data_IF_346049539003
#
_entry.id   IF_346049539003
#
_cell.length_a   1.000
_cell.length_b   1.000
_cell.length_c   1.000
_cell.angle_alpha   90.00
_cell.angle_beta   90.00
_cell.angle_gamma   90.00
#
_symmetry.space_group_name_H-M   'P 1'
#
loop_
_entity.id
_entity.type
_entity.pdbx_description
1 polymer ?
#
# COMPACT_ATOMS: atom_id res chain seq x y z
N UNK A 1 -38.24 -32.03 3.77
CA UNK A 1 -38.05 -30.75 3.50
C UNK A 1 -36.94 -30.28 4.95
N UNK A 2 -36.06 -29.06 4.80
CA UNK A 2 -35.57 -28.59 5.89
C UNK A 2 -36.35 -27.32 6.69
N UNK A 3 -36.93 -27.32 7.78
CA UNK A 3 -37.73 -26.04 7.96
C UNK A 3 -36.95 -25.01 9.02
N UNK A 4 -35.81 -25.25 9.37
CA UNK A 4 -35.23 -23.90 9.87
C UNK A 4 -33.66 -24.36 10.48
N UNK A 5 -32.92 -22.87 9.92
CA UNK A 5 -31.08 -23.42 10.37
C UNK A 5 -31.29 -22.90 12.39
N UNK A 6 -30.57 -23.47 12.63
CA UNK A 6 -30.10 -22.31 14.06
C UNK A 6 -29.03 -21.36 13.63
N UNK A 7 -29.17 -20.17 14.34
CA UNK A 7 -28.33 -19.35 13.71
C UNK A 7 -27.18 -19.07 14.68
N UNK A 8 -25.86 -19.55 14.55
CA UNK A 8 -24.75 -19.46 15.64
C UNK A 8 -24.57 -18.19 16.19
N UNK A 9 -23.96 -18.37 17.53
CA UNK A 9 -23.57 -17.12 17.92
C UNK A 9 -22.26 -16.56 17.88
N UNK A 10 -22.68 -15.12 17.39
CA UNK A 10 -21.52 -14.75 17.27
C UNK A 10 -19.98 -14.48 18.38
N UNK A 11 -19.78 -15.51 19.26
CA UNK A 11 -18.86 -15.61 19.50
C UNK A 11 -18.55 -16.98 19.49
N UNK A 12 -19.06 -17.70 18.61
CA UNK A 12 -18.39 -18.79 17.99
C UNK A 12 -17.55 -18.23 16.41
N UNK A 13 -18.00 -17.31 16.51
CA UNK A 13 -16.45 -16.74 15.73
C UNK A 13 -14.52 -16.68 15.80
N UNK A 14 -14.63 -17.59 15.14
CA UNK A 14 -12.77 -17.55 15.34
C UNK A 14 -11.79 -16.46 14.94
N UNK A 15 -12.30 -15.94 15.29
CA UNK A 15 -11.73 -13.95 14.89
C UNK A 15 -9.81 -14.61 14.31
N UNK A 16 -9.14 -13.38 13.41
CA UNK A 16 -7.84 -13.78 13.56
C UNK A 16 -7.62 -12.55 14.77
N UNK A 17 -6.51 -12.78 15.16
CA UNK A 17 -5.95 -11.95 16.24
C UNK A 17 -5.39 -10.70 14.83
N UNK A 18 -5.80 -9.60 15.24
CA UNK A 18 -4.91 -8.43 14.91
C UNK A 18 -4.67 -7.16 15.73
N UNK A 19 -3.06 -7.15 15.94
CA UNK A 19 -3.00 -5.95 16.21
C UNK A 19 -2.12 -4.90 15.64
N UNK A 20 -2.98 -2.99 15.98
CA UNK A 20 -2.74 -2.48 15.03
C UNK A 20 -1.65 -1.25 15.41
N UNK A 21 -1.29 -0.83 15.48
CA UNK A 21 -0.48 0.30 15.58
C UNK A 21 -0.40 1.42 14.35
N UNK A 22 -0.04 3.01 14.73
CA UNK A 22 0.06 4.05 14.11
C UNK A 22 1.35 5.03 14.45
N UNK A 23 2.08 5.33 13.35
CA UNK A 23 2.22 6.79 13.48
C UNK A 23 1.82 7.86 12.83
N UNK A 24 1.31 8.56 13.54
CA UNK A 24 0.54 9.69 13.16
C UNK A 24 1.26 11.22 13.92
N UNK A 25 2.23 11.69 12.84
CA UNK A 25 2.93 12.71 13.42
C UNK A 25 1.67 14.40 13.66
N UNK A 26 0.43 14.41 12.85
CA UNK A 26 -0.07 14.94 13.07
C UNK A 26 -1.57 14.89 13.89
N UNK A 27 -1.72 13.65 14.75
CA UNK A 27 -2.25 13.58 16.44
C UNK A 27 -1.95 13.94 17.03
N UNK A 28 -2.71 14.83 18.00
CA UNK A 28 -2.21 14.61 19.49
C UNK A 28 -2.39 13.84 20.38
N UNK A 29 -3.26 12.43 19.71
CA UNK A 29 -3.56 11.52 20.79
C UNK A 29 -2.88 10.32 20.85
N UNK A 30 -2.87 9.76 22.19
CA UNK A 30 -1.96 9.13 22.16
C UNK A 30 -3.01 7.71 22.53
N UNK A 31 -2.67 6.72 21.03
CA UNK A 31 -3.28 5.44 21.07
C UNK A 31 -3.01 4.23 22.12
N UNK A 32 -3.40 3.26 22.11
CA UNK A 32 -3.49 2.43 23.39
C UNK A 32 -2.30 1.40 23.12
N UNK A 33 -1.47 1.51 24.16
CA UNK A 33 0.04 0.97 23.43
C UNK A 33 -0.53 -0.74 23.96
N UNK A 34 0.22 -1.59 23.09
CA UNK A 34 0.29 -2.62 22.61
C UNK A 34 1.80 -3.27 22.27
N UNK A 35 2.21 -4.67 22.31
CA UNK A 35 3.10 -5.23 22.12
C UNK A 35 3.76 -4.69 20.83
N UNK A 36 3.03 -4.24 19.56
CA UNK A 36 3.30 -3.59 18.36
C UNK A 36 3.70 -2.16 18.71
N UNK A 37 3.27 -1.79 19.14
CA UNK A 37 3.40 -0.10 19.33
C UNK A 37 4.72 -0.33 20.26
N UNK A 38 4.83 -0.54 21.22
CA UNK A 38 6.08 -0.78 22.02
C UNK A 38 7.16 -1.30 21.02
N UNK A 39 6.89 -2.29 20.17
CA UNK A 39 8.37 -2.51 19.40
C UNK A 39 8.26 -1.59 18.51
N UNK A 40 7.57 -0.92 17.91
CA UNK A 40 7.89 0.38 16.78
C UNK A 40 8.66 1.62 17.96
N UNK A 41 8.02 2.26 18.84
CA UNK A 41 8.61 2.46 20.01
C UNK A 41 10.21 2.70 20.25
N UNK A 42 11.05 1.62 19.69
CA UNK A 42 12.11 1.58 19.97
C UNK A 42 12.86 2.21 18.93
N UNK A 43 12.08 1.93 17.47
CA UNK A 43 13.39 2.39 16.53
C UNK A 43 13.17 4.43 16.51
N UNK A 44 14.03 4.75 16.46
CA UNK A 44 14.63 6.02 16.52
C UNK A 44 14.59 7.02 15.31
N UNK A 45 13.11 6.31 14.87
CA UNK A 45 12.42 6.94 13.58
C UNK A 45 11.30 7.91 13.57
N UNK A 46 11.39 9.46 13.50
CA UNK A 46 10.27 9.88 12.95
C UNK A 46 9.86 9.95 11.59
N UNK A 47 9.18 9.45 11.12
CA UNK A 47 8.25 9.77 9.70
C UNK A 47 7.40 10.62 9.45
N UNK A 48 7.83 11.77 8.40
CA UNK A 48 7.32 13.04 8.40
C UNK A 48 5.57 12.40 7.87
N UNK A 49 5.25 11.35 7.57
CA UNK A 49 3.82 11.06 7.47
C UNK A 49 3.31 10.28 7.73
N UNK A 50 1.70 9.84 7.50
CA UNK A 50 0.95 8.98 8.53
C UNK A 50 1.41 7.50 7.99
N UNK A 51 1.52 6.10 8.53
CA UNK A 51 1.82 5.11 8.37
C UNK A 51 1.12 4.47 9.63
N UNK A 52 -0.26 3.06 9.08
CA UNK A 52 -0.88 2.43 9.92
C UNK A 52 -0.20 0.98 9.67
N UNK A 53 -0.08 -0.15 10.54
CA UNK A 53 0.47 -1.10 10.74
C UNK A 53 -0.60 -2.21 11.58
N UNK A 54 -1.09 -3.20 10.48
CA UNK A 54 -1.98 -4.31 10.71
C UNK A 54 -0.94 -5.49 11.31
N UNK A 55 -0.63 -5.49 12.52
CA UNK A 55 0.05 -6.94 12.61
C UNK A 55 -1.10 -8.07 12.92
N UNK A 56 -0.68 -9.30 11.53
CA UNK A 56 -1.20 -11.01 11.54
C UNK A 56 -0.31 -11.62 11.05
N UNK A 57 -0.41 -12.64 11.55
CA UNK A 57 0.42 -13.79 11.12
C UNK A 57 0.04 -14.49 10.24
N UNK A 58 0.76 -14.10 8.92
CA UNK A 58 0.60 -14.80 7.40
C UNK A 58 2.13 -14.30 7.06
N UNK A 59 2.27 -15.44 5.96
CA UNK A 59 3.60 -15.64 5.42
C UNK A 59 3.56 -14.29 4.04
N UNK A 60 2.65 -13.82 4.19
CA UNK A 60 2.50 -12.08 2.82
C UNK A 60 2.44 -10.71 3.93
N UNK A 61 2.84 -9.72 3.15
CA UNK A 61 3.16 -8.61 3.48
C UNK A 61 2.24 -7.97 2.54
N UNK A 62 1.14 -6.88 2.68
CA UNK A 62 0.71 -5.80 1.59
C UNK A 62 1.02 -4.30 1.87
N UNK A 63 1.75 -3.64 1.50
CA UNK A 63 1.63 -2.41 1.53
C UNK A 63 1.17 -1.26 0.78
N UNK A 64 0.39 -0.47 1.10
CA UNK A 64 -0.07 0.16 0.27
C UNK A 64 -0.06 1.79 0.60
N UNK A 65 0.19 2.73 -0.52
CA UNK A 65 0.08 4.34 -0.73
C UNK A 65 -1.21 4.74 -0.80
N UNK A 66 -1.65 5.62 0.17
CA UNK A 66 -3.17 6.53 -0.10
C UNK A 66 -2.43 7.52 -0.57
N UNK A 67 -3.02 8.17 -1.45
CA UNK A 67 -2.92 9.79 -2.16
C UNK A 67 -4.02 10.46 -1.92
N UNK A 68 -3.91 11.61 -1.73
CA UNK A 68 -5.71 12.16 -1.78
C UNK A 68 -5.33 12.90 -3.26
N UNK A 69 -5.94 13.26 -3.83
CA UNK A 69 -6.26 14.43 -4.78
C UNK A 69 -6.92 15.47 -4.62
N UNK A 70 -6.82 15.58 -3.63
CA UNK A 70 -7.62 17.22 -2.68
C UNK A 70 -6.76 18.43 -4.19
N UNK A 71 -5.77 18.58 -4.13
CA UNK A 71 -5.34 19.86 -4.34
C UNK A 71 -4.44 19.37 -5.99
N UNK A 72 -5.64 18.03 -6.70
CA UNK A 72 -4.97 17.96 -7.92
C UNK A 72 -5.50 19.12 -8.81
N UNK A 73 -5.40 19.96 -10.12
CA UNK A 73 -6.05 20.55 -11.07
C UNK A 73 -6.96 19.97 -11.46
N UNK A 74 -8.27 20.43 -11.73
CA UNK A 74 -9.82 19.86 -12.48
C UNK A 74 -9.26 19.42 -13.71
N UNK A 75 -8.49 20.05 -14.57
CA UNK A 75 -7.98 19.51 -16.00
C UNK A 75 -7.16 18.13 -15.89
N UNK A 76 -6.54 17.97 -14.79
CA UNK A 76 -5.69 16.74 -14.95
C UNK A 76 -6.38 15.57 -14.31
N UNK A 77 -7.95 16.09 -13.57
CA UNK A 77 -8.75 14.91 -13.19
C UNK A 77 -9.01 13.36 -14.06
N UNK A 78 -9.59 13.70 -15.58
CA UNK A 78 -9.69 12.85 -16.31
C UNK A 78 -8.44 12.18 -16.59
N UNK A 79 -7.38 12.46 -16.59
CA UNK A 79 -5.94 11.41 -16.49
C UNK A 79 -5.58 10.61 -15.48
N UNK A 80 -6.06 11.05 -14.54
CA UNK A 80 -5.94 9.88 -13.25
C UNK A 80 -5.90 8.25 -13.75
N UNK A 81 -7.05 7.92 -14.49
CA UNK A 81 -7.31 6.61 -14.58
C UNK A 81 -6.46 6.24 -15.92
N UNK A 82 -5.79 6.93 -16.44
CA UNK A 82 -4.94 6.83 -17.66
C UNK A 82 -3.42 6.73 -16.82
N UNK A 83 -2.99 7.36 -16.15
CA UNK A 83 -1.71 7.59 -15.13
C UNK A 83 -1.68 6.31 -14.12
N UNK A 84 -2.46 5.80 -13.70
CA UNK A 84 -2.76 4.36 -12.97
C UNK A 84 -2.49 3.48 -13.44
N UNK A 85 -3.29 3.61 -14.97
CA UNK A 85 -3.04 2.10 -16.04
C UNK A 85 -1.65 2.17 -16.60
N UNK A 86 -0.93 2.97 -16.64
CA UNK A 86 0.89 2.97 -16.88
C UNK A 86 1.16 3.29 -15.82
N UNK A 87 0.98 3.26 -14.56
CA UNK A 87 1.80 3.51 -13.27
C UNK A 87 2.38 2.13 -12.86
N UNK A 88 2.83 0.60 -12.79
CA UNK A 88 3.98 0.20 -12.83
C UNK A 88 4.52 0.03 -14.66
N UNK A 89 3.93 0.62 -15.24
CA UNK A 89 4.49 0.38 -17.01
C UNK A 89 5.81 1.62 -16.87
N UNK A 90 5.83 2.42 -16.01
CA UNK A 90 6.84 3.38 -15.98
C UNK A 90 7.93 3.42 -16.16
N UNK A 91 9.20 3.73 -17.01
CA UNK A 91 10.87 3.50 -16.51
C UNK A 91 11.04 4.32 -15.24
N UNK A 92 12.21 3.73 -14.81
CA UNK A 92 12.63 4.58 -13.58
C UNK A 92 13.60 4.57 -13.50
N UNK A 93 13.98 5.78 -12.87
CA UNK A 93 15.65 6.45 -12.55
C UNK A 93 15.77 6.34 -11.30
N UNK A 94 16.56 6.05 -10.83
CA UNK A 94 16.93 5.75 -9.14
C UNK A 94 17.73 6.47 -8.78
N UNK A 95 18.00 6.93 -7.49
CA UNK A 95 18.38 7.92 -6.71
C UNK A 95 20.14 8.12 -7.14
N UNK A 96 20.51 6.98 -7.53
CA UNK A 96 22.18 6.24 -7.85
C UNK A 96 22.09 6.74 -9.38
N UNK A 97 21.25 7.13 -10.24
CA UNK A 97 21.66 7.30 -11.37
C UNK A 97 21.26 5.96 -12.43
N UNK A 98 20.90 4.68 -11.99
CA UNK A 98 20.32 3.25 -12.28
C UNK A 98 19.01 3.85 -13.03
N UNK A 99 19.06 3.33 -14.24
CA UNK A 99 17.96 3.31 -15.18
C UNK A 99 17.52 1.91 -14.94
N UNK A 100 16.14 1.79 -14.63
CA UNK A 100 15.43 0.48 -14.97
C UNK A 100 14.38 0.76 -16.14
N UNK A 101 14.44 -0.20 -17.02
CA UNK A 101 13.36 -0.32 -18.32
C UNK A 101 12.29 -0.82 -17.71
N UNK A 102 11.02 -0.36 -18.53
CA UNK A 102 9.77 -0.85 -18.50
C UNK A 102 9.49 -2.57 -17.85
N UNK A 103 10.24 -2.81 -18.92
CA UNK A 103 10.49 -4.61 -19.54
C UNK A 103 10.93 -5.32 -18.18
N UNK A 104 12.30 -4.22 -17.54
CA UNK A 104 13.01 -4.65 -16.70
C UNK A 104 12.12 -4.78 -15.50
N UNK A 105 11.08 -3.38 -14.85
CA UNK A 105 10.52 -3.26 -14.07
C UNK A 105 9.63 -4.19 -13.85
N UNK A 106 8.77 -4.49 -15.25
CA UNK A 106 7.88 -5.59 -15.15
C UNK A 106 8.34 -6.66 -14.81
N UNK A 107 9.00 -7.55 -14.98
CA UNK A 107 10.10 -8.55 -15.01
C UNK A 107 10.32 -8.73 -12.94
N UNK A 108 10.75 -7.66 -12.53
CA UNK A 108 10.97 -7.26 -11.27
C UNK A 108 9.73 -7.26 -10.33
N UNK A 109 8.67 -7.15 -10.99
CA UNK A 109 7.07 -6.71 -10.21
C UNK A 109 6.56 -8.40 -9.79
N UNK A 110 7.07 -9.19 -11.63
CA UNK A 110 6.25 -10.21 -11.48
C UNK A 110 7.40 -11.64 -10.63
N UNK A 111 8.90 -10.79 -10.59
CA UNK A 111 9.71 -12.02 -9.57
C UNK A 111 9.10 -11.73 -7.95
N UNK A 112 8.84 -10.75 -7.86
CA UNK A 112 9.09 -10.55 -6.33
C UNK A 112 7.42 -10.01 -5.45
N UNK A 113 6.09 -10.21 -6.87
CA UNK A 113 5.44 -9.83 -5.81
C UNK A 113 4.09 -10.67 -6.22
N UNK A 114 3.08 -10.87 -5.52
CA UNK A 114 1.95 -12.06 -5.54
C UNK A 114 1.25 -10.93 -6.08
N UNK A 115 0.77 -9.85 -5.97
CA UNK A 115 -0.44 -9.12 -6.85
C UNK A 115 0.05 -7.47 -6.35
N UNK A 116 -0.45 -6.74 -7.12
CA UNK A 116 0.03 -5.10 -7.52
C UNK A 116 -1.10 -4.74 -8.27
N UNK A 117 -1.99 -3.38 -7.43
CA UNK A 117 -2.80 -2.84 -8.36
C UNK A 117 -2.37 -1.37 -7.72
N UNK A 118 -2.87 -0.11 -8.88
CA UNK A 118 -3.01 0.97 -8.58
C UNK A 118 -4.53 1.73 -9.13
N UNK A 119 -5.45 2.19 -8.22
CA UNK A 119 -6.75 2.57 -8.11
C UNK A 119 -6.97 3.76 -7.40
N UNK A 120 -8.24 4.39 -8.25
CA UNK A 120 -8.63 5.61 -7.64
C UNK A 120 -9.74 4.23 -6.49
N UNK A 121 -9.84 5.24 -5.31
CA UNK A 121 -10.84 4.40 -4.35
C UNK A 121 -10.08 3.45 -3.13
N UNK A 122 -10.96 3.46 -2.20
CA UNK A 122 -10.98 2.07 -1.15
C UNK A 122 -12.09 1.54 -1.06
N UNK A 123 -12.03 0.24 -2.14
CA UNK A 123 -13.18 -0.66 -1.54
C UNK A 123 -14.83 -0.15 -2.59
N UNK A 124 -14.28 0.86 -2.96
CA UNK A 124 -15.48 1.49 -4.20
C UNK A 124 -15.68 3.27 -3.49
N UNK A 125 -15.36 3.09 -2.39
CA UNK A 125 -15.18 4.73 -1.78
C UNK A 125 -14.22 5.65 -1.53
N UNK A 126 -14.39 6.71 -1.32
CA UNK A 126 -13.41 7.77 -1.88
C UNK A 126 -12.51 8.30 -3.16
N UNK A 127 -13.56 7.80 -3.95
CA UNK A 127 -13.13 8.19 -5.47
C UNK A 127 -12.39 9.41 -5.36
N UNK A 128 -12.17 10.16 -4.75
CA UNK A 128 -10.86 11.44 -4.76
C UNK A 128 -9.33 10.80 -4.01
N UNK A 129 -9.26 9.09 -3.43
CA UNK A 129 -8.11 8.86 -3.13
C UNK A 129 -7.00 8.02 -4.17
N UNK A 130 -6.19 7.96 -4.48
CA UNK A 130 -5.71 6.80 -5.26
C UNK A 130 -5.24 5.92 -3.86
N UNK A 131 -4.63 4.69 -4.37
CA UNK A 131 -4.43 3.97 -3.66
C UNK A 131 -3.36 3.28 -4.79
N UNK A 132 -2.21 2.77 -4.18
CA UNK A 132 -0.84 2.18 -4.96
C UNK A 132 -0.85 0.90 -4.10
N UNK A 133 -1.38 -0.40 -4.08
CA UNK A 133 -0.60 -1.49 -3.55
C UNK A 133 0.01 -2.47 -4.25
N UNK A 134 0.82 -3.09 -3.16
CA UNK A 134 1.57 -4.42 -3.46
C UNK A 134 1.79 -5.02 -2.69
N UNK A 135 1.09 -6.22 -2.64
CA UNK A 135 1.51 -7.94 -2.07
C UNK A 135 2.68 -8.72 -2.19
N UNK A 136 3.45 -9.09 -1.45
CA UNK A 136 4.78 -10.06 -1.50
C UNK A 136 4.72 -10.85 -0.38
N UNK A 137 5.81 -11.71 -0.38
CA UNK A 137 5.91 -12.88 0.98
C UNK A 137 7.15 -11.66 1.43
N UNK A 138 7.18 -12.28 2.64
CA UNK A 138 7.49 -11.30 3.82
C UNK A 138 9.43 -11.12 3.71
N UNK A 139 9.91 -12.41 2.85
CA UNK A 139 10.97 -12.50 2.56
C UNK A 139 11.58 -11.31 1.86
N UNK A 140 10.18 -10.60 0.55
CA UNK A 140 10.75 -9.59 -0.37
C UNK A 140 10.42 -8.51 0.12
N UNK A 141 10.36 -7.99 1.28
CA UNK A 141 9.61 -7.08 2.15
C UNK A 141 10.11 -5.67 1.44
N UNK A 142 11.79 -6.06 1.79
CA UNK A 142 13.15 -4.64 1.16
C UNK A 142 13.20 -4.49 -0.16
N UNK A 143 12.87 -5.55 -0.71
CA UNK A 143 12.39 -5.30 -2.29
C UNK A 143 11.61 -4.65 -3.03
N UNK A 144 10.30 -4.84 -2.44
CA UNK A 144 8.46 -4.28 -2.77
C UNK A 144 8.60 -2.83 -2.34
N UNK A 145 9.65 -2.62 -0.69
CA UNK A 145 9.62 -1.70 -0.42
C UNK A 145 10.04 -0.35 -0.98
N UNK A 146 11.62 -1.03 -1.77
CA UNK A 146 12.56 -0.25 -2.71
C UNK A 146 11.68 0.44 -3.66
N UNK A 147 11.13 -0.75 -4.35
CA UNK A 147 10.08 -0.51 -5.55
C UNK A 147 8.85 0.39 -5.67
N UNK A 148 8.25 0.00 -4.62
CA UNK A 148 7.45 1.35 -4.42
C UNK A 148 7.91 2.88 -3.86
N UNK A 149 8.93 2.96 -3.63
CA UNK A 149 9.41 3.82 -3.38
C UNK A 149 10.07 4.85 -4.90
N UNK A 150 10.91 3.81 -5.51
CA UNK A 150 11.13 4.05 -6.51
C UNK A 150 9.96 4.44 -7.82
N UNK A 151 9.22 4.02 -7.47
CA UNK A 151 7.63 4.11 -8.69
C UNK A 151 7.34 5.47 -8.12
N UNK A 152 7.37 5.82 -6.88
CA UNK A 152 6.44 6.60 -6.57
C UNK A 152 7.34 7.85 -6.57
N UNK A 153 8.61 8.23 -6.74
CA UNK A 153 9.46 9.41 -6.64
C UNK A 153 10.16 9.56 -7.60
N UNK A 154 10.36 8.52 -8.46
CA UNK A 154 11.47 8.64 -9.83
C UNK A 154 10.79 8.07 -11.04
N UNK A 155 9.72 8.50 -11.23
CA UNK A 155 9.05 7.77 -12.48
C UNK A 155 9.48 8.43 -14.09
N UNK A 156 10.02 7.95 -15.00
CA UNK A 156 9.65 8.96 -16.13
C UNK A 156 9.07 8.65 -17.20
N UNK A 157 8.73 9.95 -17.15
CA UNK A 157 7.71 10.39 -18.20
C UNK A 157 8.24 10.35 -19.81
N UNK A 158 7.77 9.35 -21.07
CA UNK A 158 8.01 9.32 -21.82
C UNK A 158 7.17 9.50 -23.16
N UNK A 159 7.51 10.39 -24.44
CA UNK A 159 5.71 10.28 -24.92
C UNK A 159 5.46 9.24 -25.11
N UNK A 160 5.90 7.84 -25.64
CA UNK A 160 5.28 6.86 -25.69
C UNK A 160 4.39 6.07 -24.56
N UNK A 161 4.61 6.58 -23.63
CA UNK A 161 3.56 5.83 -22.26
C UNK A 161 3.50 7.28 -21.13
#
# INVERSE_FOLDING_TARGET
MLTSFPVPDVKSISWIPVQSARNDPFSSKSEKKNELSEHLDKDSVELPYFVQYDHVQSDFVTISAYLSTTSLPEHLRPYVSLYLGSFFALPVTRLDGTKISHEDLIKKLDEVTVAYDANCGISGYFADTIRVSIKAEISQYDAVVSLLRDLLYSPEYVKDR
#
